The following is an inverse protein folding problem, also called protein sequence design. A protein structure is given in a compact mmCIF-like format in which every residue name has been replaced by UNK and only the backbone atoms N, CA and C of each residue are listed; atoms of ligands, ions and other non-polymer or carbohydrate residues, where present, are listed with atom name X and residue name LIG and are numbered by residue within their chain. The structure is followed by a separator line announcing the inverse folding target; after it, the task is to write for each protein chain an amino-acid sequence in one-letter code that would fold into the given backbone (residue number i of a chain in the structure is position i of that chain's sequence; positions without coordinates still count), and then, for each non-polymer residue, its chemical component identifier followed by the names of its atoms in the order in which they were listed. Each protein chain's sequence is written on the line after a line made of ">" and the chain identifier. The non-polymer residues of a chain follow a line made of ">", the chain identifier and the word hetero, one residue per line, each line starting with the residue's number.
data_IF_994937157006
#
_entry.id   IF_994937157006
#
_cell.length_a   1.000
_cell.length_b   1.000
_cell.length_c   1.000
_cell.angle_alpha   90.00
_cell.angle_beta   90.00
_cell.angle_gamma   90.00
#
_symmetry.space_group_name_H-M   'P 1'
#
loop_
_entity.id
_entity.type
_entity.pdbx_description
1 polymer ?
#
# COMPACT_ATOMS: atom_id res chain seq x y z
N UNK A 1 21.01 1.73 -15.30
CA UNK A 1 20.70 0.32 -15.46
C UNK A 1 19.04 0.27 -16.21
N UNK A 2 19.52 -0.64 -17.55
CA UNK A 2 18.37 -0.44 -18.14
C UNK A 2 16.83 -1.07 -17.90
N UNK A 3 16.31 -0.30 -17.59
CA UNK A 3 14.85 -0.64 -17.68
C UNK A 3 14.55 -2.18 -18.41
N UNK A 4 14.66 -3.20 -17.53
CA UNK A 4 14.19 -4.65 -18.28
C UNK A 4 12.75 -4.16 -19.03
N UNK A 5 12.51 -4.31 -20.31
CA UNK A 5 10.95 -3.94 -20.59
C UNK A 5 10.59 -5.35 -20.59
N UNK A 6 9.56 -5.30 -20.17
CA UNK A 6 7.97 -6.29 -19.96
C UNK A 6 8.26 -7.14 -21.23
N UNK A 7 8.36 -8.28 -21.20
CA UNK A 7 7.73 -8.99 -22.67
C UNK A 7 6.37 -8.72 -22.69
N UNK A 8 6.25 -8.80 -24.46
CA UNK A 8 4.99 -8.23 -24.85
C UNK A 8 3.96 -9.14 -24.41
N UNK A 9 4.61 -10.48 -23.77
CA UNK A 9 3.57 -11.19 -23.10
C UNK A 9 2.89 -11.37 -21.43
N UNK A 10 4.13 -10.36 -21.07
CA UNK A 10 3.72 -9.75 -19.32
C UNK A 10 3.27 -8.68 -19.70
N UNK A 11 3.32 -7.63 -20.49
CA UNK A 11 2.61 -6.61 -20.66
C UNK A 11 1.15 -7.09 -20.90
N UNK A 12 0.80 -7.54 -21.88
CA UNK A 12 -0.46 -8.52 -22.42
C UNK A 12 -1.37 -9.06 -20.52
N UNK A 13 -0.40 -9.73 -19.93
CA UNK A 13 -0.57 -10.46 -19.09
C UNK A 13 -0.97 -9.16 -18.04
N UNK A 14 -0.64 -7.91 -17.23
CA UNK A 14 -0.85 -7.29 -16.55
C UNK A 14 -2.36 -6.45 -17.06
N UNK A 15 -2.10 -5.77 -18.79
CA UNK A 15 -3.24 -5.08 -19.08
C UNK A 15 -4.52 -6.13 -18.96
N UNK A 16 -4.29 -7.33 -19.03
CA UNK A 16 -5.88 -8.06 -18.58
C UNK A 16 -6.61 -8.05 -17.18
N UNK A 17 -5.30 -8.16 -16.12
CA UNK A 17 -5.48 -8.43 -14.58
C UNK A 17 -6.21 -6.89 -14.55
N UNK A 18 -5.46 -5.77 -15.22
CA UNK A 18 -6.44 -4.53 -14.61
C UNK A 18 -7.69 -4.25 -15.46
N UNK A 19 -7.42 -4.58 -16.59
CA UNK A 19 -8.89 -4.73 -17.22
C UNK A 19 -9.97 -5.32 -16.26
N UNK A 20 -9.65 -6.87 -15.55
CA UNK A 20 -10.38 -7.46 -14.45
C UNK A 20 -11.02 -6.95 -13.16
N UNK A 21 -9.87 -6.00 -13.09
CA UNK A 21 -9.84 -5.11 -11.52
C UNK A 21 -10.20 -4.31 -11.99
N UNK A 22 -10.37 -3.24 -12.63
CA UNK A 22 -11.10 -2.42 -13.22
C UNK A 22 -12.52 -2.42 -13.21
N UNK A 23 -12.70 -3.15 -14.26
CA UNK A 23 -14.37 -3.95 -14.09
C UNK A 23 -14.94 -4.45 -12.96
N UNK A 24 -14.77 -4.87 -11.51
CA UNK A 24 -14.76 -5.81 -10.71
C UNK A 24 -15.11 -4.45 -9.87
N UNK A 25 -13.92 -3.64 -9.81
CA UNK A 25 -14.42 -2.44 -8.77
C UNK A 25 -15.16 -1.65 -9.05
N UNK A 26 -15.79 -1.10 -10.66
CA UNK A 26 -16.81 -1.02 -10.96
C UNK A 26 -18.10 -1.47 -10.30
N UNK A 27 -18.30 -2.51 -10.84
CA UNK A 27 -19.37 -3.27 -10.56
C UNK A 27 -19.30 -3.25 -9.10
N UNK A 28 -18.95 -3.55 -7.96
CA UNK A 28 -18.52 -3.90 -7.05
C UNK A 28 -19.33 -2.30 -6.01
N UNK A 29 -19.08 -0.78 -6.40
CA UNK A 29 -19.26 -0.08 -6.28
C UNK A 29 -20.42 0.22 -6.82
N UNK A 30 -20.72 -0.21 -7.74
CA UNK A 30 -22.67 0.01 -8.24
C UNK A 30 -23.61 -0.86 -7.29
N UNK A 31 -23.31 -2.63 -7.41
CA UNK A 31 -23.98 -3.33 -7.30
C UNK A 31 -23.73 -4.06 -5.61
N UNK A 32 -22.89 -3.66 -5.17
CA UNK A 32 -22.23 -4.36 -3.78
C UNK A 32 -21.25 -5.28 -4.60
N UNK A 33 -20.46 -6.17 -3.12
CA UNK A 33 -19.67 -7.09 -3.80
C UNK A 33 -20.56 -8.81 -3.71
N UNK A 34 -22.05 -8.66 -3.15
CA UNK A 34 -22.23 -9.86 -3.12
C UNK A 34 -23.79 -9.87 -4.21
N UNK A 35 -23.81 -8.51 -4.23
CA UNK A 35 -24.95 -8.48 -5.99
C UNK A 35 -23.90 -8.33 -6.95
N UNK A 36 -22.68 -8.84 -6.86
CA UNK A 36 -21.81 -8.62 -7.87
C UNK A 36 -20.93 -10.23 -8.42
N UNK A 37 -21.17 -11.18 -9.38
CA UNK A 37 -20.78 -12.13 -10.26
C UNK A 37 -19.72 -12.34 -11.00
N UNK A 38 -19.07 -13.14 -10.93
CA UNK A 38 -17.98 -13.23 -11.77
C UNK A 38 -18.14 -13.48 -13.48
N UNK A 39 -19.18 -13.78 -13.67
CA UNK A 39 -19.81 -13.48 -15.37
C UNK A 39 -19.70 -12.39 -15.70
N UNK A 40 -20.63 -11.56 -15.03
CA UNK A 40 -20.79 -10.13 -14.90
C UNK A 40 -19.40 -9.13 -15.05
N UNK A 41 -18.10 -9.73 -13.98
CA UNK A 41 -16.95 -9.10 -14.02
C UNK A 41 -15.93 -9.26 -15.37
N UNK A 42 -16.47 -10.81 -15.74
CA UNK A 42 -15.44 -11.15 -17.00
C UNK A 42 -15.92 -10.81 -18.00
N UNK A 43 -17.67 -10.93 -18.25
CA UNK A 43 -18.38 -9.89 -19.46
C UNK A 43 -17.80 -8.38 -19.41
N UNK A 44 -18.14 -7.87 -18.81
CA UNK A 44 -17.45 -6.21 -17.98
C UNK A 44 -15.75 -5.95 -18.38
N UNK A 45 -15.00 -6.67 -18.25
CA UNK A 45 -13.94 -6.87 -18.97
C UNK A 45 -13.21 -7.91 -19.95
N UNK A 46 -14.58 -7.46 -20.85
CA UNK A 46 -14.40 -8.50 -22.44
C UNK A 46 -12.89 -9.51 -22.40
N UNK A 47 -13.36 -10.47 -20.85
CA UNK A 47 -12.70 -11.60 -21.16
C UNK A 47 -13.77 -13.30 -20.98
N UNK A 48 -12.94 -14.45 -21.28
CA UNK A 48 -13.71 -15.33 -20.78
C UNK A 48 -13.66 -15.47 -19.02
N UNK A 49 -14.82 -16.45 -18.99
CA UNK A 49 -14.93 -16.69 -17.41
C UNK A 49 -13.66 -17.83 -16.71
N UNK A 50 -13.08 -18.66 -17.86
CA UNK A 50 -11.77 -19.32 -17.27
C UNK A 50 -10.68 -18.20 -17.35
N UNK A 51 -10.54 -17.32 -18.21
CA UNK A 51 -9.52 -15.95 -18.06
C UNK A 51 -9.56 -15.38 -16.76
N UNK A 52 -10.75 -15.06 -15.93
CA UNK A 52 -11.16 -14.46 -14.52
C UNK A 52 -10.20 -15.44 -13.88
N UNK A 53 -10.51 -16.87 -13.62
CA UNK A 53 -10.34 -17.16 -12.66
C UNK A 53 -7.98 -17.63 -12.55
N UNK A 54 -7.86 -17.52 -13.79
CA UNK A 54 -6.44 -17.13 -14.53
C UNK A 54 -5.67 -16.85 -13.32
N UNK A 55 -6.45 -15.65 -13.01
CA UNK A 55 -5.59 -13.94 -12.42
C UNK A 55 -6.14 -14.00 -10.78
N UNK A 56 -7.54 -14.36 -11.11
CA UNK A 56 -7.87 -14.31 -9.35
C UNK A 56 -8.89 -15.50 -9.05
N UNK A 57 -8.67 -16.17 -7.90
CA UNK A 57 -9.48 -17.94 -7.26
C UNK A 57 -10.68 -17.26 -6.95
N UNK A 58 -11.48 -16.23 -6.72
CA UNK A 58 -12.43 -15.89 -6.48
C UNK A 58 -12.39 -14.19 -6.39
N UNK A 59 -13.96 -13.32 -6.85
CA UNK A 59 -13.94 -12.02 -6.43
C UNK A 59 -13.40 -11.13 -5.93
N UNK A 60 -13.06 -11.79 -4.66
CA UNK A 60 -13.00 -11.39 -3.57
C UNK A 60 -11.20 -10.90 -3.55
N UNK A 61 -10.89 -12.04 -3.99
CA UNK A 61 -9.15 -11.91 -4.46
C UNK A 61 -8.90 -10.81 -5.49
N UNK A 62 -10.02 -10.03 -5.90
CA UNK A 62 -9.70 -8.35 -6.78
C UNK A 62 -8.76 -7.75 -5.89
N UNK A 63 -10.04 -7.66 -4.69
CA UNK A 63 -8.96 -6.48 -3.88
C UNK A 63 -7.26 -6.66 -3.63
N UNK A 64 -7.24 -7.56 -3.62
CA UNK A 64 -5.43 -7.88 -3.40
C UNK A 64 -4.77 -7.43 -4.39
N UNK A 65 -5.01 -6.71 -5.48
CA UNK A 65 -4.46 -5.95 -6.37
C UNK A 65 -4.25 -5.19 -6.04
N UNK A 66 -5.27 -4.20 -5.29
CA UNK A 66 -4.66 -2.78 -4.55
C UNK A 66 -3.51 -3.01 -4.14
N UNK A 67 -2.90 -3.87 -3.20
CA UNK A 67 -1.50 -3.83 -2.59
C UNK A 67 -0.30 -3.97 -3.71
N UNK A 68 -0.24 -4.93 -4.66
CA UNK A 68 0.69 -5.01 -5.33
C UNK A 68 0.50 -4.07 -6.27
N UNK A 69 -0.70 -3.13 -6.77
CA UNK A 69 -0.42 -2.03 -7.79
C UNK A 69 0.44 -0.47 -6.31
N UNK A 70 -0.09 -0.45 -5.13
CA UNK A 70 0.70 0.57 -4.36
C UNK A 70 2.33 0.21 -3.90
N UNK A 71 2.54 -0.84 -4.15
CA UNK A 71 4.19 -1.30 -3.75
C UNK A 71 5.12 -0.89 -5.11
N UNK A 72 4.31 -1.39 -6.09
CA UNK A 72 4.75 -0.89 -7.39
C UNK A 72 5.00 0.65 -7.40
N UNK A 73 3.95 1.38 -7.12
CA UNK A 73 3.64 2.90 -7.24
C UNK A 73 4.66 3.20 -6.04
N UNK A 74 4.67 3.12 -4.96
CA UNK A 74 5.96 3.69 -3.80
C UNK A 74 7.35 3.40 -4.38
N UNK A 75 7.47 1.95 -5.03
CA UNK A 75 9.17 1.69 -5.23
C UNK A 75 9.21 2.93 -6.45
N UNK A 76 8.77 3.40 -7.34
CA UNK A 76 8.53 4.14 -8.19
C UNK A 76 9.22 5.73 -7.58
N UNK A 77 7.91 5.69 -6.71
CA UNK A 77 8.20 7.39 -6.04
C UNK A 77 8.92 7.44 -4.83
N UNK A 78 9.95 6.53 -4.61
CA UNK A 78 10.87 6.51 -3.89
C UNK A 78 11.97 6.68 -4.02
N UNK A 79 12.23 5.97 -5.88
CA UNK A 79 13.62 6.67 -6.35
C UNK A 79 13.34 8.26 -6.49
N UNK A 80 12.58 8.57 -6.45
CA UNK A 80 12.28 10.38 -6.85
C UNK A 80 12.15 10.95 -5.37
N UNK A 81 12.37 10.17 -4.07
CA UNK A 81 12.23 10.80 -2.76
C UNK A 81 13.90 10.66 -2.32
N UNK A 82 14.33 9.61 -2.81
CA UNK A 82 15.59 9.41 -2.37
C UNK A 82 17.13 9.83 -3.11
N UNK A 83 16.69 10.68 -4.46
CA UNK A 83 17.47 11.51 -5.45
C UNK A 83 16.82 12.94 -5.53
N UNK A 84 15.68 13.45 -4.54
CA UNK A 84 14.95 14.46 -4.54
C UNK A 84 15.76 15.30 -3.27
N UNK A 85 15.21 16.99 -3.70
CA UNK A 85 15.94 17.71 -3.07
C UNK A 85 15.25 18.19 -1.86
N UNK A 86 15.70 18.02 -0.68
CA UNK A 86 15.12 17.71 0.26
C UNK A 86 14.65 17.02 1.24
N UNK A 87 14.41 16.65 2.72
CA UNK A 87 14.37 15.99 3.81
C UNK A 87 13.26 14.42 2.82
N UNK A 88 14.02 13.58 2.78
CA UNK A 88 13.44 12.05 2.66
C UNK A 88 12.03 11.98 3.35
N UNK A 89 11.77 12.16 4.62
CA UNK A 89 11.10 12.11 5.09
C UNK A 89 9.62 12.31 5.30
N UNK A 90 9.59 13.91 4.56
CA UNK A 90 8.85 14.51 4.27
C UNK A 90 8.38 13.88 2.95
N UNK A 91 8.83 13.46 2.14
CA UNK A 91 8.03 12.89 0.72
C UNK A 91 7.67 11.49 1.12
N UNK A 92 8.62 10.83 2.26
CA UNK A 92 7.92 9.11 2.44
C UNK A 92 6.46 9.20 3.14
N UNK A 93 6.27 10.45 4.35
CA UNK A 93 5.24 10.85 5.08
C UNK A 93 4.11 11.18 3.90
N UNK A 94 4.03 11.81 3.03
CA UNK A 94 3.46 12.74 1.69
C UNK A 94 2.80 11.56 1.12
N UNK A 95 3.95 10.09 0.81
CA UNK A 95 3.46 9.38 0.07
C UNK A 95 2.84 8.43 1.01
N UNK A 96 2.67 7.88 1.89
CA UNK A 96 1.86 7.07 2.92
C UNK A 96 0.42 7.64 3.65
N UNK A 97 0.13 9.33 3.30
CA UNK A 97 -0.46 9.82 3.76
C UNK A 97 -1.69 9.65 2.03
N UNK A 98 -1.22 9.83 0.77
CA UNK A 98 -1.69 9.80 -0.77
C UNK A 98 -2.38 8.51 -0.34
N UNK A 99 -1.79 7.19 -0.04
CA UNK A 99 -2.44 6.16 -0.24
C UNK A 99 -3.94 6.01 0.47
N UNK A 100 -3.35 6.44 1.98
CA UNK A 100 -4.86 6.70 2.80
C UNK A 100 -6.09 7.44 1.63
N UNK A 101 -5.87 8.38 1.03
CA UNK A 101 -6.74 8.88 0.54
C UNK A 101 -7.65 7.62 -0.38
N UNK A 102 -7.43 6.46 -0.50
CA UNK A 102 -8.04 5.70 -1.27
C UNK A 102 -9.16 4.87 -0.10
N UNK A 103 -8.82 4.97 1.02
CA UNK A 103 -9.65 4.86 2.33
C UNK A 103 -11.20 5.48 2.32
N UNK A 104 -10.67 6.48 1.90
CA UNK A 104 -11.40 7.86 2.24
C UNK A 104 -12.58 8.25 1.20
N UNK A 105 -12.28 7.49 -0.18
CA UNK A 105 -13.13 7.59 -1.06
C UNK A 105 -14.63 6.35 -1.37
N UNK A 106 -14.37 5.14 -0.59
CA UNK A 106 -15.59 4.16 -0.44
C UNK A 106 -15.04 3.24 0.91
N UNK A 107 -16.00 3.66 1.90
CA UNK A 107 -15.32 2.71 3.31
C UNK A 107 -15.93 1.23 2.79
N UNK A 108 -16.61 0.71 2.23
CA UNK A 108 -17.14 -0.50 2.40
C UNK A 108 -16.32 -1.06 1.84
N UNK A 109 -15.51 -0.89 -0.02
CA UNK A 109 -14.46 -1.34 -0.97
C UNK A 109 -13.28 -1.19 0.40
N UNK A 110 -12.98 -0.39 0.81
CA UNK A 110 -12.06 0.01 1.84
C UNK A 110 -11.89 -1.11 3.05
N UNK A 111 -12.68 -1.15 3.96
CA UNK A 111 -12.85 -2.50 4.37
C UNK A 111 -12.70 -4.33 3.67
N UNK A 112 -13.14 -4.59 2.60
CA UNK A 112 -12.50 -5.69 1.85
C UNK A 112 -11.56 -5.68 1.70
N UNK A 113 -10.42 -4.21 1.05
CA UNK A 113 -9.19 -4.17 0.66
C UNK A 113 -8.38 -4.63 2.46
N UNK A 114 -8.73 -3.95 3.36
CA UNK A 114 -8.34 -3.77 4.53
C UNK A 114 -8.49 -5.65 5.25
N UNK A 115 -9.23 -6.15 4.92
CA UNK A 115 -9.47 -7.57 5.21
C UNK A 115 -8.22 -8.77 4.66
N UNK A 116 -8.65 -8.49 2.97
CA UNK A 116 -7.50 -9.36 2.01
C UNK A 116 -6.51 -8.77 2.49
N UNK A 117 -5.67 -7.82 2.99
CA UNK A 117 -4.57 -7.62 3.31
C UNK A 117 -4.49 -8.39 4.43
N UNK A 118 -5.10 -8.10 6.21
CA UNK A 118 -4.73 -9.15 6.77
C UNK A 118 -4.61 -10.30 6.65
N UNK A 119 -5.83 -10.83 5.53
CA UNK A 119 -5.81 -12.40 5.50
C UNK A 119 -4.24 -12.98 4.57
N UNK A 120 -3.50 -11.94 3.96
CA UNK A 120 -2.20 -11.91 3.59
C UNK A 120 -0.96 -12.29 4.65
N UNK A 121 -0.95 -11.52 5.49
CA UNK A 121 -0.15 -11.25 6.49
C UNK A 121 -0.63 -12.57 7.05
N UNK A 122 -1.49 -13.04 7.42
CA UNK A 122 -2.16 -14.59 8.24
C UNK A 122 -1.43 -15.73 7.69
N UNK A 123 -1.22 -15.38 6.36
CA UNK A 123 -1.19 -16.45 5.40
C UNK A 123 0.19 -16.95 5.07
N UNK A 124 1.04 -16.21 6.34
CA UNK A 124 2.59 -16.28 5.78
C UNK A 124 3.65 -15.17 4.95
N UNK A 125 3.27 -13.92 5.10
CA UNK A 125 3.91 -13.27 4.27
C UNK A 125 4.20 -13.42 2.79
N UNK A 126 3.45 -13.39 1.54
CA UNK A 126 3.75 -13.43 0.34
C UNK A 126 4.78 -12.03 0.09
N UNK A 127 4.94 -12.70 -1.32
CA UNK A 127 6.01 -11.36 -1.91
C UNK A 127 5.25 -10.00 -1.75
N UNK A 128 4.13 -9.75 -2.01
CA UNK A 128 3.84 -8.32 -1.56
C UNK A 128 4.42 -7.63 -0.22
N UNK A 129 3.73 -8.35 0.81
CA UNK A 129 4.53 -8.40 2.08
C UNK A 129 6.08 -7.82 2.03
N UNK A 130 6.66 -8.74 1.72
CA UNK A 130 8.15 -8.84 2.03
C UNK A 130 8.75 -7.17 0.88
N UNK A 131 8.00 -7.22 -0.02
CA UNK A 131 8.44 -5.64 -1.03
C UNK A 131 8.15 -5.02 -0.23
N UNK A 132 6.97 -4.63 0.62
CA UNK A 132 6.82 -3.48 1.35
C UNK A 132 7.73 -3.61 2.79
N UNK A 133 8.05 -4.67 3.13
CA UNK A 133 9.20 -4.30 4.52
C UNK A 133 10.66 -3.80 3.75
N UNK A 134 10.72 -4.65 2.68
CA UNK A 134 12.23 -4.09 2.42
C UNK A 134 12.42 -2.97 1.44
N UNK A 135 11.32 -1.96 1.36
CA UNK A 135 11.41 -0.85 0.55
C UNK A 135 10.97 -0.29 2.18
N UNK A 136 10.68 -0.01 2.75
CA UNK A 136 10.34 0.31 4.10
C UNK A 136 11.89 0.50 4.85
N UNK A 137 12.36 -0.83 4.89
CA UNK A 137 13.58 -0.87 5.57
C UNK A 137 14.75 0.27 4.78
N UNK A 138 14.76 -0.20 3.49
CA UNK A 138 15.72 0.47 2.91
C UNK A 138 15.67 2.15 2.63
N UNK A 139 14.28 2.57 3.00
CA UNK A 139 14.00 4.19 3.01
C UNK A 139 14.35 3.96 4.63
N UNK A 140 14.12 3.69 5.45
CA UNK A 140 14.72 4.30 6.87
C UNK A 140 16.24 4.17 6.95
N UNK A 141 16.99 3.48 6.20
CA UNK A 141 18.60 3.29 6.14
C UNK A 141 18.86 4.26 5.43
N UNK A 142 18.18 4.66 4.75
CA UNK A 142 18.60 6.17 3.69
C UNK A 142 18.61 7.38 4.47
N UNK A 143 17.29 7.59 5.26
CA UNK A 143 17.06 8.52 6.14
C UNK A 143 18.39 9.06 7.56
N UNK A 144 18.37 7.56 7.93
CA UNK A 144 19.65 7.00 9.07
C UNK A 144 20.71 7.86 8.31
N UNK A 145 21.44 7.50 6.94
CA UNK A 145 22.54 8.12 6.11
C UNK A 145 22.40 9.42 5.85
N UNK A 146 21.47 9.89 5.66
CA UNK A 146 20.97 11.03 5.36
C UNK A 146 20.86 12.17 6.94
N UNK A 147 21.24 11.51 8.43
CA UNK A 147 21.02 12.38 9.18
C UNK A 147 19.89 12.79 9.60
N UNK A 148 18.69 11.89 9.07
CA UNK A 148 17.45 12.41 9.61
C UNK A 148 16.80 12.07 10.43
N UNK A 149 17.27 10.81 10.89
CA UNK A 149 16.97 9.47 11.90
C UNK A 149 18.21 9.33 12.56
N UNK A 150 17.92 8.53 13.82
CA UNK A 150 18.90 8.25 14.27
C UNK A 150 19.63 6.97 14.08
N UNK A 151 20.60 6.70 14.52
CA UNK A 151 21.30 4.96 13.76
C UNK A 151 21.56 3.93 14.72
N UNK A 152 21.11 4.04 15.99
CA UNK A 152 20.96 3.32 17.36
C UNK A 152 19.73 2.51 17.24
N UNK A 153 18.91 2.50 16.31
CA UNK A 153 17.79 2.00 16.05
C UNK A 153 18.13 0.89 14.84
N UNK A 154 17.74 -0.26 14.62
CA UNK A 154 17.78 -1.07 13.82
C UNK A 154 16.80 -0.53 12.58
N UNK A 155 17.66 -0.55 11.22
CA UNK A 155 16.48 -0.15 10.32
C UNK A 155 14.88 -0.62 10.13
N UNK A 156 15.23 -1.66 10.15
CA UNK A 156 13.71 -2.80 10.22
C UNK A 156 12.72 -2.59 10.97
N UNK A 157 12.99 -2.44 12.82
CA UNK A 157 12.68 -1.72 13.44
C UNK A 157 11.75 -0.89 13.41
N UNK A 158 12.52 0.28 13.44
CA UNK A 158 12.05 1.76 12.51
C UNK A 158 10.91 1.64 11.54
N UNK A 159 11.49 0.73 10.19
CA UNK A 159 9.95 0.71 9.72
C UNK A 159 9.08 -0.01 9.75
N UNK A 160 8.81 -1.26 10.48
CA UNK A 160 7.99 -1.81 11.42
C UNK A 160 7.09 -0.69 12.43
N UNK A 161 7.96 -0.48 12.83
CA UNK A 161 6.80 0.88 13.75
C UNK A 161 6.27 1.72 12.67
N UNK A 162 6.85 2.27 11.36
CA UNK A 162 6.23 3.43 10.93
C UNK A 162 4.87 2.34 10.18
N UNK A 163 4.77 0.73 9.64
CA UNK A 163 4.29 -0.15 8.97
C UNK A 163 2.70 -0.43 9.73
N UNK A 164 3.54 -0.56 11.20
CA UNK A 164 2.09 -0.69 12.70
C UNK A 164 1.56 0.72 12.48
N UNK A 165 2.26 1.89 12.88
CA UNK A 165 1.10 3.05 13.46
C UNK A 165 0.10 3.37 11.91
N UNK A 166 1.00 3.18 10.61
CA UNK A 166 0.32 3.68 9.74
C UNK A 166 -1.13 2.44 9.22
N UNK A 167 -0.69 0.91 9.54
CA UNK A 167 -2.10 0.20 9.28
C UNK A 167 -3.10 -0.10 10.86
N UNK A 168 -2.79 0.31 11.87
CA UNK A 168 -3.47 0.72 13.20
C UNK A 168 -3.99 1.76 13.08
N UNK A 169 -3.65 2.54 12.23
CA UNK A 169 -4.96 3.96 12.51
C UNK A 169 -5.72 3.71 11.35
N UNK A 170 -5.56 3.05 9.84
CA UNK A 170 -6.36 2.61 8.81
C UNK A 170 -7.45 1.67 9.12
N UNK A 171 -7.05 0.69 10.17
CA UNK A 171 -7.85 -0.28 11.05
C UNK A 171 -8.77 0.63 12.02
N UNK A 172 -8.22 1.33 12.69
CA UNK A 172 -9.39 1.74 13.77
C UNK A 172 -10.35 2.90 13.23
N UNK A 173 -10.16 3.49 11.92
CA UNK A 173 -10.53 4.20 11.33
C UNK A 173 -11.98 3.54 10.52
N UNK A 174 -11.16 1.97 9.95
CA UNK A 174 -12.43 1.55 9.22
C UNK A 174 -13.01 0.61 10.78
N UNK A 175 -12.47 0.62 11.52
CA UNK A 175 -13.66 -0.23 12.57
C UNK A 175 -14.71 0.46 12.92
N UNK A 176 -14.55 1.85 12.73
CA UNK A 176 -16.38 2.91 13.12
C UNK A 176 -16.65 2.77 12.17
N UNK A 177 -18.45 2.59 12.16
CA UNK A 177 -19.35 3.21 11.28
C UNK A 177 -19.14 4.43 10.78
N UNK A 178 -18.64 5.53 11.89
CA UNK A 178 -18.46 6.89 11.09
C UNK A 178 -17.11 7.12 11.05
N UNK A 179 -16.52 7.73 10.00
CA UNK A 179 -15.41 8.31 10.90
C UNK A 179 -15.06 9.24 12.20
N UNK A 180 -13.72 8.34 12.59
CA UNK A 180 -13.40 9.02 14.43
C UNK A 180 -12.40 9.98 14.06
N UNK A 181 -12.18 10.80 13.07
CA UNK A 181 -11.19 11.42 12.47
C UNK A 181 -11.07 11.70 10.89
N UNK A 182 -10.19 13.15 10.81
CA UNK A 182 -9.86 12.84 9.06
C UNK A 182 -8.76 12.12 9.08
N UNK A 183 -8.55 11.28 7.97
CA UNK A 183 -7.59 9.99 8.19
C UNK A 183 -6.30 10.55 7.68
N UNK A 184 -6.35 11.19 6.70
CA UNK A 184 -4.82 11.86 6.37
C UNK A 184 -4.38 12.36 7.37
N UNK A 185 -4.55 13.75 7.63
CA UNK A 185 -4.05 14.59 8.99
C UNK A 185 -4.12 13.47 10.45
N UNK A 186 -4.45 12.35 10.74
CA UNK A 186 -4.47 12.14 11.61
C UNK A 186 -3.28 11.35 11.37
N UNK A 187 -3.05 10.16 10.15
CA UNK A 187 -1.81 9.55 9.67
C UNK A 187 -0.69 10.88 9.45
N UNK A 188 -0.53 11.98 9.12
CA UNK A 188 0.46 12.85 8.89
C UNK A 188 0.82 13.09 10.22
N UNK A 189 -0.02 13.58 11.24
CA UNK A 189 0.03 13.49 13.28
C UNK A 189 1.12 12.63 13.90
N UNK A 190 0.32 11.33 13.42
CA UNK A 190 1.06 10.20 13.93
C UNK A 190 2.29 9.94 13.12
N UNK A 191 3.01 9.76 12.40
CA UNK A 191 4.23 9.77 11.16
C UNK A 191 5.06 10.67 12.09
N UNK A 192 4.91 11.84 12.26
CA UNK A 192 5.41 12.85 12.78
C UNK A 192 6.03 12.77 14.12
N UNK A 193 5.20 11.80 15.18
CA UNK A 193 5.21 11.55 16.09
C UNK A 193 6.51 10.42 16.49
N UNK A 194 6.17 9.66 15.29
CA UNK A 194 7.35 8.57 15.00
C UNK A 194 8.53 9.15 14.77
N UNK A 195 8.35 10.18 13.54
CA UNK A 195 10.16 11.01 13.41
C UNK A 195 10.46 11.49 14.80
N UNK A 196 9.63 12.55 15.37
CA UNK A 196 10.22 12.92 16.65
C UNK A 196 10.66 12.12 17.78
N UNK A 197 10.57 10.80 17.84
CA UNK A 197 10.93 9.81 18.13
C UNK A 197 12.04 9.12 18.10
N UNK A 198 12.38 9.03 16.82
CA UNK A 198 13.61 9.12 16.04
C UNK A 198 14.85 9.86 15.71
N UNK A 199 13.91 11.12 16.14
CA UNK A 199 15.04 12.03 15.55
C UNK A 199 16.77 11.86 16.32
N UNK A 200 17.37 12.12 15.32
CA UNK A 200 18.88 12.23 16.63
C UNK A 200 18.84 12.82 17.67
N UNK A 201 19.35 12.20 18.20
CA UNK A 201 19.69 13.21 19.91
C UNK A 201 20.26 14.24 19.78
N UNK A 202 20.09 15.15 20.21
CA UNK A 202 20.77 16.46 20.42
C UNK A 202 21.68 16.10 21.58
N UNK A 203 22.92 15.82 21.17
CA UNK A 203 24.19 15.65 21.98
C UNK A 203 23.90 15.81 23.42
N UNK A 204 23.79 14.97 24.32
CA UNK A 204 24.19 15.22 25.71
C UNK A 204 25.57 15.31 26.16
N UNK A 205 26.48 16.36 25.86
CA UNK A 205 27.87 16.31 26.12
C UNK A 205 27.78 15.23 27.52
N UNK A 206 28.60 14.19 27.31
CA UNK A 206 28.44 13.30 28.91
C UNK A 206 30.47 14.28 29.68
#
# INVERSE_FOLDING_TARGET
>A
MTELELSRRERKKEETKDRIFNAAMKLFKHNGLDGTTVDEIAEKADVAKGTFFNYFPRKEAVFGYLPEMWVAEAEAKAVGIVNGPGPAIDGIIDMLVQFAAFYEGDRVLSRWVAMEWMRREQSGCDDICRRWDDLGTRLVAHMQDCGELRRDVPPESAAEMFAAVHRGTIMRWLASPEPLFPLRDELRKRMKLIVEGLSPRSGGVA
#
